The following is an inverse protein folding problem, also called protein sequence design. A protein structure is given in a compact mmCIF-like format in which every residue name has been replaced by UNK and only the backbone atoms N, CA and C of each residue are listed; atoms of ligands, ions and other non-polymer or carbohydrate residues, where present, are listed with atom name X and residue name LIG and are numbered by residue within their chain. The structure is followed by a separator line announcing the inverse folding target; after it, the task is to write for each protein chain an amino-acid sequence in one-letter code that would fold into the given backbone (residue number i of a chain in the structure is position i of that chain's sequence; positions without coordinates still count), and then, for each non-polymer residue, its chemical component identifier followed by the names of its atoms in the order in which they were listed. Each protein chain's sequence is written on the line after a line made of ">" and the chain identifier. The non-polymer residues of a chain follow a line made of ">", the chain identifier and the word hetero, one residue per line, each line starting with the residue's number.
data_IF_143760642432
#
_entry.id   IF_143760642432
#
_cell.length_a   1.000
_cell.length_b   1.000
_cell.length_c   1.000
_cell.angle_alpha   90.00
_cell.angle_beta   90.00
_cell.angle_gamma   90.00
#
_symmetry.space_group_name_H-M   'P 1'
#
loop_
_entity.id
_entity.type
_entity.pdbx_description
1 polymer ?
#
# COMPACT_ATOMS: atom_id res chain seq x y z
N UNK A 1 -16.30 12.46 -14.58
CA UNK A 1 -15.52 11.98 -15.86
C UNK A 1 -14.63 11.19 -15.00
N UNK A 2 -14.77 9.72 -15.12
CA UNK A 2 -13.52 8.66 -14.54
C UNK A 2 -12.30 8.53 -14.92
N UNK A 3 -11.22 9.04 -14.39
CA UNK A 3 -9.79 9.12 -15.18
C UNK A 3 -9.32 7.63 -15.23
N UNK A 4 -8.93 7.46 -15.94
CA UNK A 4 -8.32 6.15 -16.20
C UNK A 4 -7.34 5.92 -15.56
N UNK A 5 -6.88 4.84 -15.13
CA UNK A 5 -6.22 4.23 -13.85
C UNK A 5 -4.51 4.56 -14.65
N UNK A 6 -4.43 4.35 -15.38
CA UNK A 6 -3.00 5.56 -16.10
C UNK A 6 -2.65 6.62 -15.83
N UNK A 7 -3.46 7.37 -15.82
CA UNK A 7 -3.51 8.99 -16.00
C UNK A 7 -3.49 9.32 -14.34
N UNK A 8 -4.23 8.30 -13.15
CA UNK A 8 -4.39 8.55 -11.92
C UNK A 8 -2.72 7.96 -11.48
N UNK A 9 -2.51 7.11 -11.57
CA UNK A 9 -1.13 6.31 -11.57
C UNK A 9 0.05 7.52 -12.35
N UNK A 10 -0.19 8.04 -13.44
CA UNK A 10 1.37 9.24 -14.00
C UNK A 10 0.90 10.22 -12.73
N UNK A 11 -0.28 10.33 -12.59
CA UNK A 11 -0.24 11.82 -11.29
C UNK A 11 0.29 11.32 -10.57
N UNK A 12 -0.19 10.11 -9.80
CA UNK A 12 0.76 9.61 -8.53
C UNK A 12 2.20 9.80 -8.28
N UNK A 13 2.06 9.16 -9.22
CA UNK A 13 4.15 9.29 -9.48
C UNK A 13 4.75 10.36 -9.52
N UNK A 14 4.38 11.34 -10.55
CA UNK A 14 4.18 12.95 -10.76
C UNK A 14 4.41 13.46 -9.16
N UNK A 15 3.23 13.09 -8.36
CA UNK A 15 3.23 13.55 -6.82
C UNK A 15 4.07 13.26 -6.10
N UNK A 16 4.56 12.14 -6.11
CA UNK A 16 5.87 11.41 -5.41
C UNK A 16 7.32 11.91 -5.80
N UNK A 17 7.40 12.61 -7.22
CA UNK A 17 8.66 13.21 -7.39
C UNK A 17 8.70 14.36 -7.03
N UNK A 18 7.69 15.04 -7.08
CA UNK A 18 7.59 16.80 -6.69
C UNK A 18 7.40 16.84 -5.26
N UNK A 19 7.36 15.86 -4.42
CA UNK A 19 7.33 15.77 -3.16
C UNK A 19 5.90 16.53 -2.18
N UNK A 20 4.91 16.10 -3.55
CA UNK A 20 3.89 16.71 -3.17
C UNK A 20 3.02 15.27 -2.25
N UNK A 21 3.12 13.97 -2.75
CA UNK A 21 2.92 12.64 -1.91
C UNK A 21 3.48 12.81 -0.66
N UNK A 22 4.80 13.25 -0.36
CA UNK A 22 5.54 13.32 1.19
C UNK A 22 4.60 14.40 1.69
N UNK A 23 4.32 15.69 1.30
CA UNK A 23 3.55 16.92 2.19
C UNK A 23 2.12 15.46 2.54
N UNK A 24 1.87 15.21 2.07
CA UNK A 24 0.53 14.36 2.14
C UNK A 24 0.64 13.70 3.19
N UNK A 25 1.62 12.64 3.16
CA UNK A 25 2.27 11.91 4.37
C UNK A 25 2.50 12.14 5.60
N UNK A 26 3.00 13.47 5.46
CA UNK A 26 3.41 14.19 6.77
C UNK A 26 2.17 14.84 7.25
N UNK A 27 1.04 15.14 6.54
CA UNK A 27 -0.26 15.82 7.14
C UNK A 27 -0.88 14.79 7.74
N UNK A 28 -0.47 13.71 7.00
CA UNK A 28 -1.70 11.88 7.42
C UNK A 28 -0.81 11.06 8.82
N UNK A 29 0.22 11.88 8.98
CA UNK A 29 1.07 10.88 9.97
C UNK A 29 1.62 9.51 8.82
N UNK A 30 2.15 9.19 7.75
CA UNK A 30 1.87 8.31 7.18
C UNK A 30 3.30 8.02 7.36
N UNK A 31 4.17 7.35 7.40
CA UNK A 31 5.87 6.87 7.09
C UNK A 31 6.03 6.22 6.09
N UNK A 32 5.35 5.52 5.45
CA UNK A 32 5.74 4.55 4.24
C UNK A 32 4.21 4.37 2.98
N UNK A 33 4.55 4.48 2.05
CA UNK A 33 3.55 4.68 0.92
C UNK A 33 4.22 3.40 -0.47
N UNK A 34 3.50 2.53 -0.44
CA UNK A 34 4.32 1.72 -1.47
C UNK A 34 2.68 1.46 -2.63
N UNK A 35 3.31 1.01 -3.65
CA UNK A 35 2.18 0.84 -4.92
C UNK A 35 2.10 -0.50 -5.02
N UNK A 36 1.71 -1.78 -4.87
CA UNK A 36 1.36 -2.82 -5.34
C UNK A 36 0.24 -3.66 -6.45
N UNK A 37 -0.05 -4.34 -6.54
CA UNK A 37 -1.37 -5.27 -6.94
C UNK A 37 -0.90 -4.87 -8.56
N UNK A 38 -2.60 -4.98 -9.23
CA UNK A 38 -2.31 -5.10 -10.68
C UNK A 38 -1.58 -3.73 -11.60
N UNK A 39 -1.83 -2.55 -10.98
CA UNK A 39 -1.38 -1.62 -11.39
C UNK A 39 0.52 -1.81 -11.99
N UNK A 40 0.75 -2.28 -10.53
CA UNK A 40 2.63 -2.25 -11.11
C UNK A 40 2.88 -3.38 -12.21
N UNK A 41 1.67 -4.02 -12.82
CA UNK A 41 2.26 -4.81 -13.93
C UNK A 41 1.80 -4.65 -15.11
N UNK A 42 0.73 -4.67 -15.22
CA UNK A 42 -0.26 -4.17 -16.24
C UNK A 42 -1.18 -2.85 -15.72
N UNK A 43 -0.64 -1.38 -16.52
CA UNK A 43 -1.08 -0.81 -15.84
C UNK A 43 -2.30 -0.17 -16.52
N UNK A 44 -2.64 -0.42 -17.80
CA UNK A 44 -3.46 -0.59 -19.25
C UNK A 44 -4.98 -1.50 -18.79
N UNK A 45 -4.89 -2.60 -18.05
CA UNK A 45 -5.74 -3.46 -17.96
C UNK A 45 -5.93 -3.39 -16.19
N UNK A 46 -5.72 -2.67 -15.34
CA UNK A 46 -5.95 -2.65 -13.69
C UNK A 46 -7.27 -1.85 -13.70
N UNK A 47 -7.86 -2.28 -12.64
CA UNK A 47 -9.28 -2.22 -12.53
C UNK A 47 -9.24 -0.93 -11.47
N UNK A 48 -7.72 -0.86 -10.31
CA UNK A 48 -8.18 0.32 -9.60
C UNK A 48 -6.13 0.53 -9.21
N UNK A 49 -6.09 1.07 -8.54
CA UNK A 49 -4.71 1.45 -7.78
C UNK A 49 -4.59 0.82 -6.17
N UNK A 50 -3.97 -0.10 -6.00
CA UNK A 50 -3.61 -0.62 -4.92
C UNK A 50 -2.37 0.02 -4.19
N UNK A 51 -2.72 0.40 -3.27
CA UNK A 51 -1.72 1.14 -2.13
C UNK A 51 -1.86 0.58 -0.69
N UNK A 52 -0.43 0.70 -0.50
CA UNK A 52 -0.40 0.20 1.02
C UNK A 52 0.18 1.13 1.71
N UNK A 53 -0.27 1.52 2.73
CA UNK A 53 0.00 2.67 3.55
C UNK A 53 0.60 2.35 5.36
N UNK A 54 1.47 2.54 5.75
CA UNK A 54 2.01 2.50 7.07
C UNK A 54 1.63 3.90 7.96
N UNK A 55 1.05 3.93 9.03
CA UNK A 55 1.07 5.29 9.73
C UNK A 55 2.10 5.24 10.98
N UNK A 56 2.28 6.42 10.88
CA UNK A 56 4.09 6.39 12.46
C UNK A 56 3.16 5.36 13.75
N UNK A 57 4.90 4.71 14.22
CA UNK A 57 4.03 4.61 15.39
C UNK A 57 4.13 5.46 16.41
N UNK A 58 2.80 5.26 16.89
CA UNK A 58 2.10 5.39 18.19
C UNK A 58 0.76 5.80 17.95
N UNK A 59 1.09 6.47 16.39
CA UNK A 59 -0.38 7.46 15.72
C UNK A 59 -1.57 6.30 15.52
N UNK A 60 -2.97 6.93 15.75
CA UNK A 60 -4.05 6.12 15.17
C UNK A 60 -3.91 5.98 13.87
N UNK A 61 -3.61 6.99 13.49
CA UNK A 61 -4.36 7.42 11.79
C UNK A 61 -5.24 7.47 11.75
N UNK A 62 -5.47 7.72 10.19
CA UNK A 62 -7.11 7.82 9.70
C UNK A 62 -6.97 7.53 8.11
N UNK A 63 -7.25 6.17 7.86
CA UNK A 63 -7.34 5.78 6.41
C UNK A 63 -8.39 6.50 5.13
N UNK A 64 -9.40 6.61 6.27
CA UNK A 64 -10.67 7.58 5.57
C UNK A 64 -9.90 8.80 5.10
N UNK A 65 -9.70 9.52 5.51
CA UNK A 65 -8.71 10.51 5.12
C UNK A 65 -7.64 10.73 4.47
N UNK A 66 -6.74 9.92 4.13
CA UNK A 66 -5.29 9.48 3.42
C UNK A 66 -6.27 9.35 2.00
N UNK A 67 -7.22 7.86 1.81
CA UNK A 67 -8.17 7.44 0.42
C UNK A 67 -8.65 9.20 0.23
N UNK A 68 -9.30 10.54 0.78
CA UNK A 68 -9.69 11.36 0.25
C UNK A 68 -8.88 12.31 -0.15
N UNK A 69 -7.73 12.35 0.35
CA UNK A 69 -6.58 13.30 -0.56
C UNK A 69 -5.65 12.71 -1.37
N UNK A 70 -5.67 11.60 -1.31
CA UNK A 70 -5.28 10.27 -2.84
C UNK A 70 -6.30 10.21 -3.73
N UNK A 71 -7.36 10.63 -3.73
CA UNK A 71 -8.61 10.48 -4.78
C UNK A 71 -8.18 12.19 -5.39
N UNK A 72 -8.20 13.30 -4.37
CA UNK A 72 -7.88 14.49 -5.19
C UNK A 72 -6.88 14.49 -5.33
N UNK A 73 -5.82 13.78 -5.49
CA UNK A 73 -4.58 13.84 -5.66
C UNK A 73 -4.18 13.30 -6.98
N UNK A 74 -4.96 12.02 -7.17
CA UNK A 74 -5.09 11.31 -8.42
C UNK A 74 -5.91 11.67 -9.53
N UNK A 75 -7.33 12.50 -8.89
CA UNK A 75 -8.25 12.13 -9.77
C UNK A 75 -9.02 11.24 -10.08
N UNK A 76 -8.50 9.82 -9.46
CA UNK A 76 -9.11 8.75 -9.30
C UNK A 76 -10.21 8.27 -8.28
N UNK A 77 -11.26 7.95 -8.22
CA UNK A 77 -12.15 7.15 -7.19
C UNK A 77 -11.92 5.33 -7.01
N UNK A 78 -11.19 4.75 -8.00
CA UNK A 78 -10.32 3.60 -8.44
C UNK A 78 -9.54 3.09 -7.05
N UNK A 79 -9.36 3.72 -6.38
CA UNK A 79 -8.00 3.71 -5.14
C UNK A 79 -8.46 3.24 -3.81
N UNK A 80 -7.68 1.61 -3.87
CA UNK A 80 -8.16 0.68 -2.45
C UNK A 80 -6.63 0.85 -1.90
N UNK A 81 -6.64 1.82 -0.63
CA UNK A 81 -5.78 1.45 0.68
C UNK A 81 -5.68 0.29 1.61
N UNK A 82 -4.43 0.30 2.34
CA UNK A 82 -4.56 -1.05 2.99
C UNK A 82 -3.59 -0.60 3.89
N UNK A 83 -3.80 -0.47 4.95
CA UNK A 83 -3.01 -0.57 6.61
C UNK A 83 -2.23 -1.34 6.88
N UNK A 84 -0.92 -1.58 6.54
CA UNK A 84 0.13 -2.55 6.76
C UNK A 84 0.03 -2.94 8.40
N UNK A 85 -0.25 -1.62 9.00
CA UNK A 85 -0.20 -2.36 10.36
C UNK A 85 -1.63 -3.12 10.69
N UNK A 86 -2.47 -3.05 10.39
CA UNK A 86 -3.28 -3.77 9.97
C UNK A 86 -4.27 -5.25 9.52
N UNK A 87 -3.07 -4.92 8.45
CA UNK A 87 -3.02 -6.16 7.39
C UNK A 87 -2.29 -7.23 8.10
N UNK A 88 -3.09 -8.66 7.45
CA UNK A 88 -3.45 -9.71 7.78
C UNK A 88 -1.51 -10.20 7.09
N UNK A 89 -1.21 -11.32 7.47
CA UNK A 89 0.26 -11.33 6.94
C UNK A 89 0.75 -12.20 5.76
N UNK A 90 -0.52 -12.38 4.84
CA UNK A 90 -0.69 -12.86 3.43
C UNK A 90 -0.13 -11.42 2.50
N UNK A 91 -1.64 -10.61 2.96
CA UNK A 91 -1.48 -9.21 2.10
C UNK A 91 -0.57 -8.27 2.42
N UNK A 92 0.37 -8.28 3.61
CA UNK A 92 1.25 -7.39 3.95
C UNK A 92 2.59 -8.04 3.20
N UNK A 93 2.64 -9.27 2.97
CA UNK A 93 3.35 -10.12 2.00
C UNK A 93 3.91 -9.47 0.53
N UNK A 94 2.32 -9.92 0.07
CA UNK A 94 1.87 -9.09 -0.96
C UNK A 94 2.33 -7.95 -1.67
N UNK A 95 2.11 -6.70 -0.87
CA UNK A 95 1.99 -5.05 -0.64
C UNK A 95 3.55 -4.76 -0.35
N UNK A 96 4.35 -5.89 0.09
CA UNK A 96 5.96 -5.48 1.07
C UNK A 96 6.73 -6.58 -0.17
N UNK A 97 6.18 -7.44 -1.30
CA UNK A 97 7.14 -8.46 -1.82
C UNK A 97 7.89 -7.91 -2.98
N UNK A 98 7.72 -8.89 -4.03
CA UNK A 98 8.22 -8.70 -5.34
C UNK A 98 7.68 -7.13 -6.19
N UNK A 99 7.91 -7.19 -7.39
CA UNK A 99 6.84 -6.49 -8.21
C UNK A 99 6.18 -5.42 -7.41
N UNK A 100 6.55 -4.55 -6.58
CA UNK A 100 6.22 -3.44 -6.00
C UNK A 100 6.88 -1.79 -6.11
N UNK A 101 6.46 -1.07 -5.80
CA UNK A 101 6.60 0.24 -6.07
C UNK A 101 7.13 1.22 -5.00
N UNK A 102 8.09 1.37 -4.21
CA UNK A 102 8.01 2.33 -2.95
C UNK A 102 7.77 4.24 -3.70
N UNK A 103 7.04 4.73 -2.96
CA UNK A 103 6.46 5.93 -3.19
C UNK A 103 6.56 7.18 -2.08
N UNK A 104 7.04 6.63 -1.17
CA UNK A 104 7.01 7.33 -0.33
C UNK A 104 7.85 6.46 1.38
N UNK A 105 9.01 6.77 1.69
CA UNK A 105 9.13 6.49 3.33
C UNK A 105 9.68 7.57 3.94
N UNK A 106 9.48 7.89 5.14
CA UNK A 106 9.95 8.91 5.75
C UNK A 106 11.20 9.47 6.42
N UNK A 107 12.00 7.45 6.55
CA UNK A 107 13.37 7.47 6.72
C UNK A 107 13.75 5.68 5.61
N UNK A 108 15.22 6.32 5.31
CA UNK A 108 16.03 5.66 3.79
C UNK A 108 16.01 3.81 4.78
N UNK A 109 14.98 3.59 5.94
CA UNK A 109 15.17 2.32 6.29
C UNK A 109 14.09 2.03 6.02
N UNK A 110 12.51 2.20 6.60
CA UNK A 110 11.51 2.08 6.85
C UNK A 110 11.11 1.11 6.55
N UNK A 111 11.36 0.66 4.39
CA UNK A 111 10.45 0.08 3.76
C UNK A 111 11.40 -1.04 3.82
N UNK A 112 12.69 -1.46 4.15
CA UNK A 112 13.65 -2.26 4.21
C UNK A 112 13.40 -3.38 5.44
N UNK A 113 12.63 -2.39 6.52
CA UNK A 113 12.29 -3.25 7.90
C UNK A 113 10.96 -3.65 7.98
N UNK A 114 10.21 -3.08 7.06
CA UNK A 114 8.76 -3.22 7.05
C UNK A 114 8.57 -4.54 5.92
N UNK A 115 9.56 -4.65 5.07
CA UNK A 115 9.56 -6.04 3.78
C UNK A 115 10.55 -7.24 4.95
N UNK A 116 11.67 -6.90 5.89
CA UNK A 116 11.42 -7.92 6.36
C UNK A 116 11.00 -8.51 7.25
N UNK A 117 10.11 -7.99 8.32
CA UNK A 117 8.84 -8.10 8.84
C UNK A 117 8.15 -8.85 8.04
N UNK A 118 7.57 -8.57 7.15
CA UNK A 118 6.48 -9.59 6.64
C UNK A 118 6.94 -10.55 5.43
N UNK A 119 8.07 -10.39 5.37
CA UNK A 119 8.62 -12.03 4.72
C UNK A 119 8.68 -12.55 6.02
N UNK A 120 9.37 -12.63 7.42
CA UNK A 120 9.06 -12.99 8.40
C UNK A 120 7.65 -13.64 8.76
N UNK A 121 6.75 -12.55 9.10
CA UNK A 121 5.87 -13.14 9.17
C UNK A 121 4.95 -13.91 8.32
N UNK A 122 5.01 -13.92 7.05
CA UNK A 122 4.40 -14.67 6.02
C UNK A 122 4.79 -15.86 6.65
N UNK A 123 5.90 -16.75 6.76
CA UNK A 123 6.72 -17.56 6.84
C UNK A 123 6.45 -18.77 8.00
N UNK A 124 6.16 -17.37 9.77
CA UNK A 124 6.39 -18.06 10.33
C UNK A 124 4.36 -18.39 10.61
N UNK A 125 3.44 -17.81 9.83
CA UNK A 125 2.31 -17.69 10.04
C UNK A 125 1.81 -19.19 9.11
N UNK A 126 2.94 -19.56 8.34
CA UNK A 126 2.77 -21.32 7.27
C UNK A 126 2.07 -22.13 7.93
N UNK A 127 2.40 -22.57 8.92
CA UNK A 127 1.72 -23.63 9.54
C UNK A 127 0.15 -23.45 10.05
N UNK A 128 -0.06 -22.25 10.77
CA UNK A 128 -1.35 -21.69 11.26
C UNK A 128 -2.66 -21.74 9.66
N UNK A 129 -1.96 -21.12 8.98
CA UNK A 129 -2.31 -20.62 7.36
C UNK A 129 -3.02 -22.02 6.93
N UNK A 130 -2.09 -23.43 7.16
CA UNK A 130 -2.29 -24.39 6.58
C UNK A 130 -3.58 -25.32 7.57
N UNK A 131 -3.50 -24.71 8.30
CA UNK A 131 -4.04 -25.62 9.50
C UNK A 131 -5.76 -25.49 9.44
N UNK A 132 -5.85 -23.77 9.35
CA UNK A 132 -7.22 -23.24 8.97
C UNK A 132 -7.66 -23.78 7.76
N UNK A 133 -6.74 -24.01 6.74
CA UNK A 133 -7.55 -24.14 5.02
C UNK A 133 -7.76 -25.24 5.17
N UNK A 134 -7.02 -26.56 6.27
CA UNK A 134 -7.94 -28.11 6.36
C UNK A 134 -9.06 -28.24 6.78
N UNK A 135 -9.04 -27.05 8.04
CA UNK A 135 -11.01 -27.02 8.62
C UNK A 135 -11.58 -26.37 7.60
N UNK A 136 -11.19 -25.54 7.34
CA UNK A 136 -12.43 -24.99 6.18
C UNK A 136 -12.83 -25.65 4.88
N UNK A 137 -11.81 -26.94 4.73
CA UNK A 137 -12.27 -27.41 3.64
C UNK A 137 -13.13 -29.30 4.42
N UNK A 138 -13.34 -29.02 5.61
CA UNK A 138 -13.79 -30.04 6.30
C UNK A 138 -15.42 -29.89 6.41
#
# INVERSE_FOLDING_TARGET
>A
MATSIDAGLARLRAAADQGELERLCIRRDVDLVVLFGSATRQPATAADIDLAIRFEHGRTGDPAAVVTDLIHLTGSDAIDVMDLRRAGPVARFEALGRGVELLYEADPSIFAEAQMFAVRDYLDTKPLRRAQLELMGA
#
